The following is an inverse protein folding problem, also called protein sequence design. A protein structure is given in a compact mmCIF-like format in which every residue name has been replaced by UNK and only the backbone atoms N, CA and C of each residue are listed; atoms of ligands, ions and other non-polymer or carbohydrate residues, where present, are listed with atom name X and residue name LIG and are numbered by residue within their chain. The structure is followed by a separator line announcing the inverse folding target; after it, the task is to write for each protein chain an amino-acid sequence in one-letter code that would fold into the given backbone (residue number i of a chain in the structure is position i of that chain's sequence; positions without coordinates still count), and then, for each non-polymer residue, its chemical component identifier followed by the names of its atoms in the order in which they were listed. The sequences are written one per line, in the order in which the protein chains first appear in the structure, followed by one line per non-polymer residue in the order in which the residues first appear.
data_IF_426086316428
#
_entry.id   IF_426086316428
#
_cell.length_a   1.000
_cell.length_b   1.000
_cell.length_c   1.000
_cell.angle_alpha   90.00
_cell.angle_beta   90.00
_cell.angle_gamma   90.00
#
_symmetry.space_group_name_H-M   'P 1'
#
loop_
_entity.id
_entity.type
_entity.pdbx_description
1 polymer ?
#
# COMPACT_ATOMS: atom_id res chain seq x y z
N UNK A 1 -11.75 15.11 -30.41
CA UNK A 1 -10.55 14.85 -30.34
C UNK A 1 -9.84 15.42 -28.98
N UNK A 2 -10.40 15.13 -28.13
CA UNK A 2 -9.83 15.73 -26.77
C UNK A 2 -9.52 14.75 -25.86
N UNK A 3 -9.57 13.25 -26.36
CA UNK A 3 -8.94 12.15 -25.90
C UNK A 3 -7.30 11.45 -26.21
N UNK A 4 -7.12 12.52 -27.12
CA UNK A 4 -5.44 11.71 -27.79
C UNK A 4 -5.06 12.75 -27.30
N UNK A 5 -5.22 14.52 -26.89
CA UNK A 5 -3.72 15.30 -26.38
C UNK A 5 -3.63 14.60 -24.92
N UNK A 6 -2.39 14.33 -24.30
CA UNK A 6 -2.00 13.68 -22.79
C UNK A 6 -2.20 14.44 -21.62
N UNK A 7 -2.37 16.70 -22.51
CA UNK A 7 -1.83 16.72 -21.14
C UNK A 7 -3.70 17.18 -20.45
N UNK A 8 -4.53 17.37 -21.82
CA UNK A 8 -6.07 17.03 -21.51
C UNK A 8 -6.91 16.05 -20.77
N UNK A 9 -6.22 14.83 -21.26
CA UNK A 9 -6.00 13.69 -20.55
C UNK A 9 -6.01 13.60 -18.68
N UNK A 10 -4.53 14.01 -18.68
CA UNK A 10 -4.04 14.63 -17.48
C UNK A 10 -4.50 15.26 -16.45
N UNK A 11 -5.41 16.26 -17.19
CA UNK A 11 -6.30 17.45 -16.82
C UNK A 11 -7.93 16.51 -16.37
N UNK A 12 -8.23 15.83 -17.24
CA UNK A 12 -9.66 15.46 -16.94
C UNK A 12 -9.51 14.27 -15.56
N UNK A 13 -8.67 13.73 -15.76
CA UNK A 13 -8.32 12.37 -14.98
C UNK A 13 -8.16 13.10 -13.22
N UNK A 14 -7.33 14.24 -13.41
CA UNK A 14 -7.36 14.95 -11.83
C UNK A 14 -8.75 15.21 -11.46
N UNK A 15 -9.82 15.85 -12.61
CA UNK A 15 -10.61 16.85 -12.22
C UNK A 15 -11.92 15.82 -11.71
N UNK A 16 -11.99 14.30 -12.33
CA UNK A 16 -12.54 13.19 -12.19
C UNK A 16 -12.37 12.74 -10.31
N UNK A 17 -10.96 12.58 -10.61
CA UNK A 17 -10.34 12.07 -9.36
C UNK A 17 -10.48 13.16 -8.15
N UNK A 18 -10.71 14.59 -7.91
CA UNK A 18 -11.07 15.37 -7.02
C UNK A 18 -12.57 15.42 -7.02
N UNK A 19 -13.43 15.17 -8.29
CA UNK A 19 -14.89 15.10 -7.95
C UNK A 19 -15.42 13.95 -7.57
N UNK A 20 -14.79 13.12 -7.32
CA UNK A 20 -14.92 11.69 -7.16
C UNK A 20 -14.66 11.23 -5.36
N UNK A 21 -13.72 12.10 -5.14
CA UNK A 21 -12.73 12.42 -3.62
C UNK A 21 -14.72 13.55 -2.81
N UNK A 22 -14.82 14.34 -3.19
CA UNK A 22 -15.97 15.53 -3.03
C UNK A 22 -16.52 15.08 -2.62
N UNK A 23 -17.38 13.82 -3.31
CA UNK A 23 -18.54 13.30 -3.45
C UNK A 23 -18.50 12.06 -2.31
N UNK A 24 -17.14 11.71 -1.81
CA UNK A 24 -16.90 10.46 -0.84
C UNK A 24 -17.34 10.69 0.70
N UNK A 25 -19.11 10.49 0.85
CA UNK A 25 -19.11 10.26 2.83
C UNK A 25 -17.85 10.18 3.43
N UNK A 26 -17.46 8.46 3.54
CA UNK A 26 -17.11 8.11 4.51
C UNK A 26 -15.74 7.37 3.64
N UNK A 27 -14.30 8.07 4.02
CA UNK A 27 -12.84 8.06 3.04
C UNK A 27 -12.63 7.07 3.90
N UNK A 28 -12.52 6.50 5.13
CA UNK A 28 -12.29 5.62 5.49
C UNK A 28 -12.58 3.86 4.54
N UNK A 29 -14.13 3.91 4.68
CA UNK A 29 -14.55 2.24 3.74
C UNK A 29 -14.24 2.59 1.97
N UNK A 30 -13.91 3.88 1.50
CA UNK A 30 -13.69 3.75 0.19
C UNK A 30 -12.22 2.99 0.15
N UNK A 31 -11.59 3.70 0.96
CA UNK A 31 -10.17 2.95 1.17
C UNK A 31 -9.77 1.61 1.76
N UNK A 32 -10.56 1.00 2.38
CA UNK A 32 -10.74 -0.16 3.06
C UNK A 32 -10.40 -1.34 2.32
N UNK A 33 -10.84 -1.38 1.06
CA UNK A 33 -10.50 -2.76 0.21
C UNK A 33 -8.65 -2.57 0.10
N UNK A 34 -8.10 -1.13 -0.67
CA UNK A 34 -7.09 -1.04 -0.54
C UNK A 34 -6.19 -0.96 0.47
N UNK A 35 -6.43 -0.77 1.85
CA UNK A 35 -6.18 -0.86 3.11
C UNK A 35 -5.53 -2.38 3.70
N UNK A 36 -6.77 -3.53 3.14
CA UNK A 36 -6.62 -4.86 3.24
C UNK A 36 -5.61 -5.52 2.06
N UNK A 37 -5.32 -4.89 1.22
CA UNK A 37 -4.79 -5.59 0.02
C UNK A 37 -3.26 -4.87 0.43
N UNK A 38 -3.24 -4.18 1.58
CA UNK A 38 -1.20 -3.60 1.76
C UNK A 38 -1.03 -3.95 2.89
N UNK A 39 0.55 -4.48 2.54
CA UNK A 39 1.50 -5.04 3.32
C UNK A 39 1.76 -4.13 4.63
N UNK A 40 1.09 -3.26 4.64
CA UNK A 40 0.98 -3.06 6.44
C UNK A 40 -0.30 -3.18 6.60
N UNK A 41 -1.12 -4.62 6.35
CA UNK A 41 -2.28 -4.87 7.24
C UNK A 41 -1.40 -6.23 7.35
N UNK A 42 -1.74 -6.98 8.54
CA UNK A 42 -1.19 -8.40 9.11
C UNK A 42 -2.47 -9.27 7.95
N UNK A 43 -3.50 -9.04 7.75
CA UNK A 43 -4.17 -10.27 7.04
C UNK A 43 -3.84 -9.93 5.80
N UNK A 44 -3.57 -8.87 4.98
CA UNK A 44 -2.02 -9.20 3.82
C UNK A 44 -1.38 -10.55 3.58
N UNK A 45 -0.47 -10.85 4.77
CA UNK A 45 0.50 -11.45 5.10
C UNK A 45 -0.33 -12.54 5.09
N UNK A 46 -1.16 -13.17 6.01
CA UNK A 46 -1.58 -14.23 6.61
C UNK A 46 -2.41 -14.53 5.43
N UNK A 47 -2.85 -14.01 4.08
CA UNK A 47 -3.14 -14.54 2.89
C UNK A 47 -2.16 -14.80 2.01
N UNK A 48 -1.10 -14.02 2.05
CA UNK A 48 0.09 -14.64 1.33
C UNK A 48 0.77 -16.01 1.91
N UNK A 49 0.92 -16.01 3.41
CA UNK A 49 1.73 -17.29 3.56
C UNK A 49 0.53 -18.69 3.26
N UNK A 50 -0.85 -18.25 3.48
CA UNK A 50 -1.77 -19.25 3.18
C UNK A 50 -1.34 -19.54 1.80
N UNK A 51 -1.47 -18.33 0.84
CA UNK A 51 -1.09 -18.65 -0.95
C UNK A 51 0.51 -19.81 -0.71
N UNK A 52 1.32 -19.55 -0.04
CA UNK A 52 2.82 -20.18 0.10
C UNK A 52 2.51 -21.70 0.68
N UNK A 53 1.69 -21.98 1.56
CA UNK A 53 1.41 -23.15 1.99
C UNK A 53 2.75 -23.76 2.48
N UNK A 54 3.22 -22.87 3.47
CA UNK A 54 5.03 -23.42 3.83
C UNK A 54 4.96 -23.97 5.66
N UNK A 55 3.49 -22.67 6.07
CA UNK A 55 3.12 -22.42 7.27
C UNK A 55 1.89 -23.33 7.79
N UNK A 56 2.04 -24.12 9.52
CA UNK A 56 0.92 -24.36 9.46
C UNK A 56 -0.28 -23.39 9.88
N UNK A 57 -1.37 -23.97 9.60
CA UNK A 57 -2.53 -23.09 9.92
C UNK A 57 -2.83 -22.49 11.64
N UNK A 58 -2.39 -23.06 12.01
CA UNK A 58 -1.87 -22.24 13.29
C UNK A 58 -1.54 -21.56 13.91
N UNK A 59 -0.21 -21.91 12.88
CA UNK A 59 1.04 -20.60 12.82
C UNK A 59 0.90 -19.64 12.32
N UNK A 60 -0.26 -19.68 11.05
CA UNK A 60 -0.05 -18.40 10.20
C UNK A 60 -0.47 -16.88 10.96
N UNK A 61 -1.10 -16.69 12.08
CA UNK A 61 -1.43 -15.59 12.28
C UNK A 61 -0.02 -15.24 13.25
N UNK A 62 0.88 -16.02 13.97
CA UNK A 62 2.08 -15.75 14.11
C UNK A 62 3.30 -15.20 13.03
N UNK A 63 3.04 -15.91 12.02
CA UNK A 63 3.71 -15.95 11.11
C UNK A 63 3.11 -14.50 10.45
N UNK A 64 2.65 -14.27 10.38
CA UNK A 64 1.62 -12.69 9.61
C UNK A 64 2.34 -11.59 10.34
N UNK A 65 2.12 -11.68 11.44
CA UNK A 65 2.67 -10.37 12.44
C UNK A 65 4.45 -10.03 12.04
N UNK A 66 5.26 -11.34 11.92
CA UNK A 66 6.44 -11.56 12.08
C UNK A 66 6.77 -10.67 10.68
N UNK A 67 5.92 -11.64 9.24
CA UNK A 67 6.20 -10.34 7.91
C UNK A 67 5.68 -9.41 8.01
N UNK A 68 4.87 -8.73 8.56
CA UNK A 68 4.89 -7.15 8.89
C UNK A 68 5.81 -6.64 9.29
N UNK A 69 5.72 -6.98 10.83
CA UNK A 69 6.80 -6.33 11.41
C UNK A 69 8.65 -6.39 10.73
N UNK A 70 8.88 -7.35 9.98
CA UNK A 70 9.92 -7.58 8.84
C UNK A 70 9.86 -6.00 8.09
N UNK A 71 8.64 -6.54 7.15
CA UNK A 71 8.66 -5.03 6.28
C UNK A 71 8.70 -4.01 6.73
N UNK A 72 7.73 -3.59 7.93
CA UNK A 72 7.86 -2.43 8.30
C UNK A 72 9.51 -1.62 8.99
N UNK A 73 9.94 -2.77 9.94
CA UNK A 73 11.56 -2.49 9.42
C UNK A 73 12.79 -2.51 8.70
N UNK A 74 12.06 -2.78 7.82
CA UNK A 74 13.01 -3.03 6.23
C UNK A 74 12.59 -1.25 5.52
N UNK A 75 11.68 -0.65 5.63
CA UNK A 75 11.09 0.58 5.16
C UNK A 75 11.93 1.49 6.13
N UNK A 76 11.92 1.56 7.37
CA UNK A 76 12.58 2.22 8.53
C UNK A 76 14.36 2.21 7.93
N UNK A 77 14.60 0.94 7.61
CA UNK A 77 15.99 1.03 7.49
C UNK A 77 16.63 1.14 5.85
N UNK A 78 15.54 1.58 4.76
CA UNK A 78 15.36 2.23 3.91
C UNK A 78 15.74 3.74 4.15
N UNK A 79 14.57 3.94 4.87
CA UNK A 79 14.80 5.58 5.16
C UNK A 79 15.79 5.94 5.65
N UNK A 80 16.70 5.05 6.92
CA UNK A 80 17.48 5.36 7.45
C UNK A 80 19.00 6.04 6.60
N UNK A 81 19.15 4.43 5.64
CA UNK A 81 20.15 4.74 4.99
C UNK A 81 20.07 5.77 3.81
N UNK A 82 18.95 6.34 3.20
CA UNK A 82 18.74 7.52 2.30
C UNK A 82 19.30 8.14 2.79
N UNK A 83 18.94 9.12 4.31
CA UNK A 83 19.32 10.06 5.34
C UNK A 83 21.30 9.98 5.22
N UNK A 84 21.41 9.14 5.74
CA UNK A 84 22.61 8.66 5.79
C UNK A 84 23.25 9.03 4.66
N UNK A 85 23.29 8.97 3.44
CA UNK A 85 23.76 9.17 1.91
C UNK A 85 23.44 10.61 1.52
N UNK A 86 22.28 11.19 2.27
CA UNK A 86 22.10 12.56 1.89
C UNK A 86 23.49 13.63 2.77
N UNK A 87 23.60 12.76 3.99
CA UNK A 87 24.36 14.12 4.80
C UNK A 87 26.01 13.45 4.15
N UNK A 88 26.45 12.66 3.86
CA UNK A 88 28.00 12.52 2.98
C UNK A 88 27.99 12.92 1.78
N UNK A 89 26.68 13.64 1.69
CA UNK A 89 27.15 14.78 0.53
C UNK A 89 27.78 16.00 0.46
#
# INVERSE_FOLDING_TARGET
MAAKDPAVRRLNARIAVNTSWARTPVRSERTENARRASPGRVEYWERVIREEGEVSEADIPAAARNAQRLYMARLVKKRANKRAAQTQK
#
